data_IF_104230296245
#
_entry.id   IF_104230296245
#
_cell.length_a   1.000
_cell.length_b   1.000
_cell.length_c   1.000
_cell.angle_alpha   90.00
_cell.angle_beta   90.00
_cell.angle_gamma   90.00
#
_symmetry.space_group_name_H-M   'P 1'
#
loop_
_entity.id
_entity.type
_entity.pdbx_description
1 polymer ?
#
# COMPACT_ATOMS: atom_id res chain seq x y z
N UNK A 1 -30.45 2.97 29.10
CA UNK A 1 -29.84 2.12 28.17
C UNK A 1 -28.52 2.49 27.41
N UNK A 2 -27.64 1.98 26.81
CA UNK A 2 -25.94 2.69 26.53
C UNK A 2 -27.85 2.76 25.15
N UNK A 3 -26.98 3.99 24.70
CA UNK A 3 -27.13 4.69 23.18
C UNK A 3 -26.05 3.92 22.21
N UNK A 4 -26.87 3.65 21.21
CA UNK A 4 -25.97 3.49 19.74
C UNK A 4 -24.73 2.70 20.51
N UNK A 5 -24.83 1.82 21.41
CA UNK A 5 -23.31 0.71 21.81
C UNK A 5 -22.98 0.11 20.70
N UNK A 6 -23.10 -0.41 19.60
CA UNK A 6 -22.73 -1.24 19.20
C UNK A 6 -21.96 -0.58 17.42
N UNK A 7 -22.86 0.45 17.54
CA UNK A 7 -22.07 1.46 16.41
C UNK A 7 -20.86 2.29 16.61
N UNK A 8 -21.06 2.88 17.76
CA UNK A 8 -19.76 3.08 18.85
C UNK A 8 -18.73 2.31 19.09
N UNK A 9 -19.11 1.11 19.21
CA UNK A 9 -17.89 0.22 19.29
C UNK A 9 -17.32 0.31 17.74
N UNK A 10 -17.80 0.16 16.83
CA UNK A 10 -17.27 -0.05 15.45
C UNK A 10 -16.95 1.02 15.31
N UNK A 11 -17.05 2.00 15.69
CA UNK A 11 -16.36 3.39 15.36
C UNK A 11 -14.65 2.99 16.27
N UNK A 12 -14.71 2.92 17.37
CA UNK A 12 -14.09 2.68 18.45
C UNK A 12 -12.69 1.40 17.42
N UNK A 13 -13.32 0.56 17.03
CA UNK A 13 -12.35 -0.35 16.02
C UNK A 13 -11.68 0.28 14.96
N UNK A 14 -12.55 1.21 14.27
CA UNK A 14 -12.09 2.11 12.93
C UNK A 14 -11.55 3.03 12.93
N UNK A 15 -11.45 3.59 14.47
CA UNK A 15 -10.23 4.70 14.80
C UNK A 15 -9.15 4.26 15.24
N UNK A 16 -8.98 2.90 16.02
CA UNK A 16 -7.89 2.31 16.58
C UNK A 16 -7.14 1.66 15.34
N UNK A 17 -7.96 1.68 14.04
CA UNK A 17 -7.52 0.61 12.62
C UNK A 17 -7.89 -1.14 13.22
N UNK A 18 -8.47 -1.63 14.20
CA UNK A 18 -8.70 -3.12 14.11
C UNK A 18 -9.73 -3.49 13.05
N UNK A 19 -9.39 -4.35 12.52
CA UNK A 19 -9.91 -4.73 11.27
C UNK A 19 -10.82 -6.38 12.17
N UNK A 20 -10.09 -6.72 13.10
CA UNK A 20 -11.08 -8.07 13.86
C UNK A 20 -11.42 -7.70 15.27
N UNK A 21 -12.54 -8.16 15.74
CA UNK A 21 -13.01 -8.07 17.39
C UNK A 21 -11.86 -8.69 17.80
N UNK A 22 -11.02 -9.97 17.37
CA UNK A 22 -10.19 -10.34 18.32
C UNK A 22 -8.57 -9.47 18.43
N UNK A 23 -8.35 -8.44 17.39
CA UNK A 23 -7.03 -7.43 17.57
C UNK A 23 -7.78 -6.07 18.57
N UNK A 24 -9.79 -5.55 18.77
CA UNK A 24 -10.04 -4.99 19.62
C UNK A 24 -9.87 -5.67 20.84
N UNK A 25 -10.37 -6.48 21.01
CA UNK A 25 -10.24 -7.42 22.12
C UNK A 25 -8.66 -7.41 22.70
N UNK A 26 -7.62 -7.62 21.96
CA UNK A 26 -6.29 -7.04 22.47
C UNK A 26 -6.13 -5.72 22.49
N UNK A 27 -6.22 -4.89 21.99
CA UNK A 27 -6.40 -3.40 22.50
C UNK A 27 -6.70 -3.11 23.81
N UNK A 28 -8.30 -3.69 24.23
CA UNK A 28 -8.88 -3.84 25.68
C UNK A 28 -7.44 -4.09 26.35
N UNK A 29 -7.19 -5.04 26.66
CA UNK A 29 -6.22 -5.99 27.16
C UNK A 29 -4.66 -4.99 27.35
N UNK A 30 -4.25 -4.46 26.23
CA UNK A 30 -3.22 -3.69 26.23
C UNK A 30 -3.55 -2.66 27.52
N UNK A 31 -4.82 -2.02 27.98
CA UNK A 31 -4.53 -1.20 28.11
C UNK A 31 -5.36 -1.46 29.88
N UNK A 32 -5.55 -2.63 30.03
CA UNK A 32 -6.23 -3.36 31.36
C UNK A 32 -6.08 -4.72 31.24
N UNK A 33 -4.99 -4.95 31.25
CA UNK A 33 -5.14 -6.77 31.24
C UNK A 33 -5.95 -7.89 31.83
N UNK A 34 -7.09 -7.22 32.83
CA UNK A 34 -8.08 -8.35 33.94
C UNK A 34 -8.99 -7.63 33.09
N UNK A 35 -9.48 -6.56 31.74
CA UNK A 35 -10.48 -6.59 31.25
C UNK A 35 -11.14 -7.83 31.20
N UNK A 36 -12.60 -7.95 30.86
CA UNK A 36 -13.49 -8.70 30.69
C UNK A 36 -14.16 -8.54 29.16
N UNK A 37 -13.36 -7.66 28.49
CA UNK A 37 -13.56 -7.67 27.49
C UNK A 37 -12.81 -8.52 26.24
N UNK A 38 -13.41 -9.88 26.10
CA UNK A 38 -12.87 -10.88 25.45
C UNK A 38 -13.54 -10.76 24.01
N UNK A 39 -12.70 -11.54 23.28
CA UNK A 39 -13.23 -11.99 21.97
C UNK A 39 -14.96 -12.69 21.73
N UNK A 40 -15.68 -13.37 21.98
CA UNK A 40 -16.71 -14.21 22.51
C UNK A 40 -17.99 -12.56 22.54
N UNK A 41 -17.21 -12.04 23.61
CA UNK A 41 -18.44 -11.01 24.55
C UNK A 41 -18.35 -9.65 23.47
N UNK A 42 -17.02 -9.34 22.70
CA UNK A 42 -17.02 -8.26 21.41
C UNK A 42 -17.97 -8.56 20.16
N UNK A 43 -17.99 -9.91 19.78
CA UNK A 43 -19.02 -10.31 18.90
C UNK A 43 -20.47 -10.13 19.07
N UNK A 44 -20.91 -10.48 20.62
CA UNK A 44 -22.13 -10.28 20.83
C UNK A 44 -22.69 -8.95 21.02
N UNK A 45 -21.38 -8.00 21.35
CA UNK A 45 -21.92 -6.86 21.16
C UNK A 45 -21.91 -6.12 20.54
N UNK A 46 -20.72 -6.54 19.31
CA UNK A 46 -20.86 -5.69 18.34
C UNK A 46 -22.33 -6.20 17.30
N UNK A 47 -22.67 -7.29 17.44
CA UNK A 47 -24.10 -7.09 16.99
C UNK A 47 -25.64 -6.91 17.39
N UNK A 48 -24.93 -6.26 18.84
CA UNK A 48 -26.63 -5.54 19.68
C UNK A 48 -26.80 -6.28 20.38
N UNK A 49 -26.58 -8.03 20.48
CA UNK A 49 -27.15 -8.85 21.30
C UNK A 49 -27.23 -9.07 22.69
N UNK A 50 -26.27 -8.06 22.89
CA UNK A 50 -25.83 -8.09 24.60
C UNK A 50 -25.03 -6.65 24.93
N UNK A 51 -24.75 -6.18 26.10
CA UNK A 51 -24.47 -5.12 26.22
C UNK A 51 -23.50 -5.52 27.42
N UNK A 52 -22.48 -4.71 27.87
CA UNK A 52 -21.56 -4.78 29.18
C UNK A 52 -22.46 -4.66 30.39
N UNK A 53 -22.48 -5.44 31.34
CA UNK A 53 -22.82 -5.58 32.75
C UNK A 53 -22.08 -4.62 33.35
N UNK A 54 -20.58 -4.93 33.48
CA UNK A 54 -19.94 -3.97 34.34
C UNK A 54 -19.49 -2.72 33.81
N UNK A 55 -19.29 -1.79 34.86
CA UNK A 55 -18.63 -0.11 34.70
C UNK A 55 -17.03 -0.51 33.80
N UNK A 56 -16.62 -1.48 34.34
CA UNK A 56 -15.31 -1.26 34.33
C UNK A 56 -14.55 -1.10 32.51
N UNK A 57 -15.37 -2.10 32.02
CA UNK A 57 -15.40 -1.84 30.48
C UNK A 57 -15.94 -0.71 30.12
N UNK A 58 -16.17 -0.13 30.29
CA UNK A 58 -16.80 1.56 30.12
C UNK A 58 -15.58 2.51 30.27
N UNK A 59 -14.92 2.23 31.88
CA UNK A 59 -13.74 3.24 32.06
C UNK A 59 -12.51 2.39 31.17
N UNK A 60 -12.06 1.26 31.10
CA UNK A 60 -10.67 0.25 30.17
C UNK A 60 -10.92 1.33 28.11
N UNK A 61 -12.12 1.28 27.87
CA UNK A 61 -13.23 2.03 26.91
C UNK A 61 -12.57 3.27 26.54
N UNK A 62 -12.94 3.81 27.90
CA UNK A 62 -12.31 5.63 27.72
C UNK A 62 -10.81 5.82 27.83
N UNK A 63 -10.22 4.94 28.61
CA UNK A 63 -8.94 4.74 28.45
C UNK A 63 -8.18 4.27 27.28
N UNK A 64 -8.70 3.86 26.85
CA UNK A 64 -8.15 3.17 25.15
C UNK A 64 -8.42 4.23 24.67
N UNK A 65 -9.24 4.95 24.21
CA UNK A 65 -9.43 6.49 23.07
C UNK A 65 -9.03 7.38 23.89
N UNK A 66 -8.23 7.40 25.17
CA UNK A 66 -7.73 8.44 25.64
C UNK A 66 -8.86 9.57 25.66
N UNK A 67 -9.96 9.54 26.28
CA UNK A 67 -10.89 10.36 26.77
C UNK A 67 -10.97 10.48 27.82
N UNK A 68 -10.94 12.08 28.22
CA UNK A 68 -10.97 12.52 29.61
C UNK A 68 -12.68 12.78 29.92
N UNK A 69 -13.24 12.02 29.98
CA UNK A 69 -14.93 12.21 30.35
C UNK A 69 -15.82 10.81 31.29
N UNK A 70 -16.47 11.28 32.25
CA UNK A 70 -17.11 10.02 33.05
C UNK A 70 -18.02 9.47 32.48
N UNK A 71 -17.80 8.32 32.40
CA UNK A 71 -18.16 6.99 31.94
C UNK A 71 -19.80 7.06 31.51
N UNK A 72 -20.20 8.06 32.48
CA UNK A 72 -21.73 7.91 31.94
C UNK A 72 -22.06 8.70 30.81
N UNK A 73 -20.97 9.82 30.46
CA UNK A 73 -21.17 10.44 29.07
C UNK A 73 -21.18 9.32 27.87
N UNK A 74 -20.38 8.38 28.20
CA UNK A 74 -19.87 7.12 26.81
C UNK A 74 -21.45 6.52 26.72
N UNK A 75 -21.86 6.76 27.97
CA UNK A 75 -23.29 5.70 27.73
C UNK A 75 -24.20 6.41 27.15
N UNK A 76 -24.39 8.16 27.59
CA UNK A 76 -25.67 8.95 26.85
C UNK A 76 -25.28 9.57 25.43
N UNK A 77 -24.00 9.67 25.10
CA UNK A 77 -23.64 10.71 24.12
C UNK A 77 -23.88 9.59 22.83
N UNK A 78 -24.49 10.60 21.43
CA UNK A 78 -24.89 10.02 20.49
C UNK A 78 -23.82 9.22 19.20
N UNK A 79 -23.66 8.48 18.59
CA UNK A 79 -22.42 7.63 17.46
C UNK A 79 -22.38 9.01 17.35
N UNK A 80 -22.56 10.41 16.65
CA UNK A 80 -22.43 11.50 16.03
C UNK A 80 -21.24 12.34 16.91
N UNK A 81 -21.34 12.35 18.17
CA UNK A 81 -20.82 13.75 18.95
C UNK A 81 -19.26 12.35 19.63
N UNK A 82 -19.21 10.78 19.59
CA UNK A 82 -18.17 10.64 20.06
C UNK A 82 -17.34 10.33 18.21
N UNK A 83 -18.53 10.37 17.48
CA UNK A 83 -17.62 10.94 16.06
C UNK A 83 -16.75 12.07 16.03
N UNK A 84 -17.45 12.80 16.10
CA UNK A 84 -16.89 14.13 16.55
C UNK A 84 -15.40 14.30 17.06
N UNK A 85 -15.90 14.19 18.59
CA UNK A 85 -14.55 14.03 19.33
C UNK A 85 -13.18 12.88 18.84
N UNK A 86 -13.61 11.59 18.31
CA UNK A 86 -12.61 11.17 17.59
C UNK A 86 -11.73 12.07 16.66
N UNK A 87 -12.89 12.60 15.86
CA UNK A 87 -12.00 12.93 14.97
C UNK A 87 -10.97 14.37 15.01
N UNK A 88 -11.31 14.87 15.87
CA UNK A 88 -11.17 16.22 16.27
C UNK A 88 -9.59 15.67 16.61
N UNK A 89 -9.66 15.04 18.05
CA UNK A 89 -9.02 14.23 18.42
C UNK A 89 -7.87 13.80 18.22
N UNK A 90 -7.76 13.43 16.84
CA UNK A 90 -6.63 12.34 15.91
C UNK A 90 -6.69 13.03 14.30
N UNK A 91 -6.91 13.97 14.25
CA UNK A 91 -7.08 14.67 13.14
C UNK A 91 -7.66 13.91 11.78
N UNK A 92 -8.91 12.96 12.31
CA UNK A 92 -9.40 12.42 10.80
C UNK A 92 -10.49 12.78 10.49
N UNK A 93 -10.73 12.33 9.00
CA UNK A 93 -11.80 12.84 8.28
C UNK A 93 -12.81 11.98 8.38
N UNK A 94 -14.03 12.49 8.59
CA UNK A 94 -15.48 11.16 9.40
C UNK A 94 -15.96 10.73 8.47
N UNK A 95 -15.52 10.90 7.20
CA UNK A 95 -16.27 9.55 6.04
C UNK A 95 -15.15 8.48 6.40
N UNK A 96 -14.09 8.67 6.15
CA UNK A 96 -13.32 7.60 6.32
C UNK A 96 -13.47 6.52 7.52
N UNK A 97 -13.75 7.45 8.66
CA UNK A 97 -14.17 6.75 10.15
C UNK A 97 -15.62 6.16 9.79
N UNK A 98 -16.54 6.55 9.16
CA UNK A 98 -17.67 6.10 9.02
C UNK A 98 -17.68 4.64 7.77
N UNK A 99 -16.50 4.85 7.14
CA UNK A 99 -16.54 4.12 5.93
C UNK A 99 -15.97 2.64 6.42
N UNK A 100 -14.94 3.19 7.44
CA UNK A 100 -14.06 1.91 8.39
C UNK A 100 -15.42 0.97 9.31
N UNK A 101 -15.77 1.45 10.30
CA UNK A 101 -16.69 1.12 10.96
C UNK A 101 -17.98 -0.09 10.04
N UNK A 102 -18.39 0.90 8.92
CA UNK A 102 -18.92 0.15 8.27
C UNK A 102 -18.18 -1.21 7.23
N UNK A 103 -17.43 -1.40 7.45
CA UNK A 103 -16.67 -2.53 6.86
C UNK A 103 -16.09 -3.23 8.02
N UNK A 104 -15.64 -2.44 9.10
CA UNK A 104 -15.99 -3.58 10.16
C UNK A 104 -17.33 -4.32 10.87
N UNK A 105 -18.15 -3.71 10.06
CA UNK A 105 -19.64 -4.52 11.05
C UNK A 105 -19.74 -5.28 9.95
N UNK A 106 -19.12 -5.17 8.42
CA UNK A 106 -20.38 -6.46 7.41
C UNK A 106 -19.41 -7.68 7.81
N UNK A 107 -17.99 -8.08 8.61
CA UNK A 107 -17.37 -9.23 8.40
C UNK A 107 -16.80 -9.26 6.93
N UNK A 108 -17.04 -8.31 6.19
CA UNK A 108 -16.12 -8.13 5.34
C UNK A 108 -14.74 -8.14 5.36
N UNK A 109 -14.23 -8.78 4.87
CA UNK A 109 -13.00 -9.26 4.65
C UNK A 109 -12.48 -8.81 3.28
N UNK A 110 -12.66 -7.40 3.55
CA UNK A 110 -11.38 -6.40 3.10
C UNK A 110 -10.47 -6.59 4.74
N UNK A 111 -10.31 -7.33 5.20
CA UNK A 111 -9.66 -7.32 6.18
C UNK A 111 -8.14 -7.76 5.21
N UNK A 112 -7.67 -6.46 4.95
CA UNK A 112 -6.29 -6.40 3.95
C UNK A 112 -5.60 -7.16 4.97
N UNK A 113 -5.00 -8.18 5.30
CA UNK A 113 -4.49 -9.16 6.00
C UNK A 113 -3.39 -8.19 7.09
N UNK A 114 -3.92 -7.71 8.25
CA UNK A 114 -2.80 -7.07 9.33
C UNK A 114 -2.22 -7.84 9.78
N UNK A 115 -2.10 -9.21 9.65
CA UNK A 115 -1.04 -10.65 10.00
C UNK A 115 -0.12 -10.25 9.13
N UNK A 116 0.49 -8.91 8.55
CA UNK A 116 2.22 -8.86 7.82
C UNK A 116 2.35 -7.18 7.98
N UNK A 117 2.03 -6.45 9.42
CA UNK A 117 2.56 -5.07 9.35
C UNK A 117 4.02 -5.41 9.95
N UNK A 118 4.02 -6.21 10.45
CA UNK A 118 5.60 -7.14 10.86
C UNK A 118 6.35 -7.59 9.98
N UNK A 119 5.67 -8.39 8.93
CA UNK A 119 6.50 -8.49 7.98
C UNK A 119 6.56 -8.08 6.63
N UNK A 120 5.86 -7.28 6.48
CA UNK A 120 6.01 -6.50 4.83
C UNK A 120 7.29 -5.16 4.61
N UNK A 121 7.18 -4.70 5.98
CA UNK A 121 8.57 -4.00 5.87
C UNK A 121 9.47 -4.06 4.82
N UNK A 122 10.01 -5.12 4.50
CA UNK A 122 10.81 -5.51 3.33
C UNK A 122 10.26 -4.95 1.98
N UNK A 123 9.10 -4.71 1.97
CA UNK A 123 8.64 -3.95 0.66
C UNK A 123 8.93 -2.38 0.30
N UNK A 124 9.07 -1.99 1.92
CA UNK A 124 9.37 -0.25 1.67
C UNK A 124 10.63 -0.07 1.10
N UNK A 125 10.44 0.98 0.63
CA UNK A 125 11.77 1.47 0.03
C UNK A 125 11.60 2.62 -1.33
N UNK A 126 12.67 2.67 -1.92
CA UNK A 126 12.59 3.44 -3.42
C UNK A 126 12.76 2.63 -4.49
N UNK A 127 12.10 2.78 -5.21
CA UNK A 127 12.04 1.88 -6.86
C UNK A 127 12.43 2.51 -8.10
N UNK A 128 13.46 2.24 -9.08
CA UNK A 128 13.22 2.78 -10.23
C UNK A 128 12.58 1.83 -11.60
N UNK A 129 11.65 2.16 -11.58
CA UNK A 129 10.53 1.40 -12.50
C UNK A 129 10.58 1.89 -14.42
N UNK A 130 10.44 0.68 -15.40
CA UNK A 130 11.07 0.60 -16.44
C UNK A 130 9.29 0.13 -16.81
N UNK A 131 8.79 0.91 -18.05
CA UNK A 131 7.41 0.08 -18.73
C UNK A 131 7.40 1.00 -19.84
N UNK A 132 6.72 0.15 -21.60
CA UNK A 132 6.87 0.95 -22.19
C UNK A 132 5.40 1.80 -22.17
N UNK A 133 6.16 3.42 -22.93
CA UNK A 133 5.37 4.28 -22.47
C UNK A 133 3.76 4.14 -23.77
N UNK A 134 2.58 4.46 -23.05
CA UNK A 134 1.23 4.47 -24.16
C UNK A 134 0.81 5.15 -24.44
N UNK A 135 1.45 6.47 -24.66
CA UNK A 135 1.79 7.51 -25.21
C UNK A 135 1.67 7.21 -27.15
N UNK A 136 1.12 7.73 -27.59
CA UNK A 136 1.32 7.15 -29.17
C UNK A 136 2.69 8.30 -30.03
N UNK A 137 2.52 9.18 -29.30
CA UNK A 137 4.00 9.63 -30.33
C UNK A 137 5.37 9.49 -29.25
N UNK A 138 5.62 8.50 -28.22
CA UNK A 138 6.38 8.19 -27.70
C UNK A 138 6.69 6.50 -27.76
N UNK A 139 5.48 5.85 -28.86
CA UNK A 139 5.45 4.19 -29.23
C UNK A 139 6.72 3.72 -29.16
N UNK A 140 6.68 2.61 -28.20
CA UNK A 140 8.04 1.87 -28.40
C UNK A 140 9.32 2.17 -27.69
N UNK A 141 9.39 3.69 -26.68
CA UNK A 141 10.26 3.97 -25.91
C UNK A 141 9.60 3.56 -25.07
N UNK A 142 11.01 3.59 -23.74
CA UNK A 142 11.08 2.88 -22.65
C UNK A 142 10.36 3.87 -21.62
N UNK A 143 9.59 4.29 -20.62
CA UNK A 143 9.61 5.00 -19.74
C UNK A 143 10.35 4.65 -18.61
N UNK A 144 10.76 5.60 -17.87
CA UNK A 144 11.38 5.78 -16.18
C UNK A 144 10.57 6.16 -15.53
N UNK A 145 10.33 5.59 -14.34
CA UNK A 145 9.43 6.47 -13.38
C UNK A 145 10.00 5.72 -11.58
N UNK A 146 9.78 6.42 -10.94
CA UNK A 146 10.07 6.64 -9.34
C UNK A 146 8.65 5.80 -9.08
N UNK A 147 8.71 4.65 -7.71
CA UNK A 147 8.35 4.66 -7.04
C UNK A 147 8.01 4.24 -5.67
N UNK A 148 7.92 5.34 -4.57
CA UNK A 148 8.23 4.86 -3.18
C UNK A 148 6.46 4.24 -2.71
N UNK A 149 7.26 3.14 -1.58
CA UNK A 149 6.59 2.16 -1.06
C UNK A 149 6.72 2.23 0.10
N UNK A 150 5.58 2.96 1.52
CA UNK A 150 6.23 3.29 2.84
C UNK A 150 4.94 3.08 3.74
N UNK A 151 5.40 2.62 4.51
CA UNK A 151 4.59 1.91 5.96
C UNK A 151 4.49 3.31 6.90
N UNK A 152 3.30 4.20 6.94
CA UNK A 152 3.18 5.49 7.87
C UNK A 152 2.64 4.48 8.97
N UNK A 153 3.61 4.89 10.38
CA UNK A 153 3.02 4.57 11.71
C UNK A 153 2.06 4.34 11.98
N UNK A 154 1.39 5.65 11.48
CA UNK A 154 0.24 5.86 12.22
C UNK A 154 -0.92 5.08 11.57
N UNK A 155 -1.14 4.51 10.68
CA UNK A 155 -2.01 4.03 10.18
C UNK A 155 -1.83 2.33 9.50
N UNK A 156 -0.21 1.83 9.98
CA UNK A 156 -0.22 0.56 9.53
C UNK A 156 -0.48 -0.20 8.61
N UNK A 157 -0.50 0.50 7.35
CA UNK A 157 -1.33 0.19 6.16
C UNK A 157 0.17 1.00 5.01
N UNK A 158 0.33 -0.60 4.16
CA UNK A 158 1.25 0.26 3.01
C UNK A 158 1.12 1.03 2.23
N UNK A 159 1.70 2.21 2.10
CA UNK A 159 1.07 3.09 1.06
C UNK A 159 1.88 3.00 -0.47
N UNK A 160 1.59 3.67 -1.53
CA UNK A 160 2.26 4.25 -2.30
C UNK A 160 3.08 5.10 -3.06
N UNK A 161 3.65 6.10 -3.46
CA UNK A 161 3.61 7.52 -4.64
C UNK A 161 4.25 6.78 -5.64
N UNK A 162 3.66 7.26 -7.21
CA UNK A 162 4.24 6.51 -8.40
C UNK A 162 4.68 7.81 -8.71
N UNK A 163 5.86 8.35 -9.95
CA UNK A 163 6.04 9.53 -10.20
C UNK A 163 6.49 9.40 -11.75
N UNK A 164 6.20 10.14 -12.88
CA UNK A 164 7.31 10.69 -13.76
C UNK A 164 6.85 11.62 -14.42
N UNK A 165 7.97 11.90 -14.63
CA UNK A 165 8.51 13.53 -15.74
C UNK A 165 8.52 13.54 -16.68
N UNK A 166 7.46 13.97 -17.48
CA UNK A 166 6.99 13.40 -19.25
C UNK A 166 7.80 15.11 -19.07
N UNK A 167 8.38 15.22 -21.07
CA UNK A 167 8.50 16.77 -21.47
C UNK A 167 6.98 17.13 -21.34
N UNK A 168 6.08 16.80 -21.21
CA UNK A 168 4.85 17.43 -21.36
C UNK A 168 3.99 18.16 -19.99
N UNK A 169 3.97 16.53 -18.67
CA UNK A 169 3.30 16.52 -18.00
C UNK A 169 4.21 15.94 -16.98
N UNK A 170 3.67 16.02 -15.69
CA UNK A 170 4.08 15.38 -14.31
C UNK A 170 2.91 14.45 -13.97
N UNK A 171 3.48 13.28 -13.75
CA UNK A 171 2.55 12.46 -13.36
C UNK A 171 3.10 12.21 -11.56
N UNK A 172 2.07 12.22 -10.83
CA UNK A 172 2.52 12.40 -9.16
C UNK A 172 0.90 11.28 -8.92
N UNK A 173 0.76 10.33 -8.68
CA UNK A 173 -0.04 9.01 -8.13
C UNK A 173 -0.10 8.72 -6.88
N UNK A 174 -0.78 8.92 -5.63
CA UNK A 174 -0.88 8.23 -4.31
C UNK A 174 -1.68 7.45 -4.27
N UNK A 175 -1.14 6.29 -3.42
CA UNK A 175 -2.99 5.58 -3.09
C UNK A 175 -2.21 4.28 -2.30
N UNK A 176 -3.41 3.46 -1.93
CA UNK A 176 -3.17 2.29 -1.02
C UNK A 176 -2.15 0.97 -1.90
N UNK A 177 -1.82 0.01 -1.12
CA UNK A 177 -1.07 -0.78 -1.23
C UNK A 177 -1.63 -2.12 -0.30
N UNK A 178 -2.03 -3.43 -1.45
CA UNK A 178 -2.68 -4.64 -0.87
C UNK A 178 -2.25 -5.78 -1.33
N UNK A 179 -1.88 -6.73 -0.47
CA UNK A 179 -1.08 -7.59 -0.81
C UNK A 179 -2.57 -8.84 -0.26
N UNK A 180 -2.54 -9.58 -0.81
CA UNK A 180 -3.48 -10.82 -1.33
C UNK A 180 -2.83 -11.98 -1.92
N UNK A 181 -2.53 -13.16 -1.08
CA UNK A 181 -2.08 -14.38 -1.44
C UNK A 181 -0.43 -14.23 -2.35
N UNK A 182 -0.17 -14.36 -2.88
CA UNK A 182 0.79 -14.14 -3.97
C UNK A 182 0.98 -13.04 -4.73
N UNK A 183 0.23 -12.33 -4.66
CA UNK A 183 0.29 -10.83 -4.85
C UNK A 183 0.04 -9.61 -4.63
N UNK A 184 0.71 -8.53 -5.22
CA UNK A 184 0.51 -6.95 -4.42
C UNK A 184 -0.22 -6.44 -5.51
N UNK A 185 -1.37 -5.30 -5.02
CA UNK A 185 -2.13 -4.74 -5.68
C UNK A 185 -1.99 -3.20 -5.38
N UNK A 186 -1.79 -1.96 -6.27
CA UNK A 186 -1.66 -0.65 -5.53
C UNK A 186 -2.82 -0.27 -6.36
N UNK A 187 -3.23 0.84 -5.94
CA UNK A 187 -4.33 1.93 -6.57
C UNK A 187 -4.03 2.89 -6.18
N UNK A 188 -3.60 3.48 -7.30
CA UNK A 188 -3.19 4.92 -6.88
C UNK A 188 -3.84 6.06 -7.98
N UNK A 189 -4.14 7.42 -7.08
CA UNK A 189 -4.41 8.23 -8.23
C UNK A 189 -3.98 9.41 -7.62
N UNK A 190 -4.55 10.73 -8.21
CA UNK A 190 -3.59 11.93 -8.78
C UNK A 190 -4.67 12.39 -7.58
N UNK A 191 -3.90 13.43 -6.81
CA UNK A 191 -4.70 14.09 -6.32
C UNK A 191 -5.76 15.70 -6.83
N UNK A 192 -6.69 15.39 -6.71
CA UNK A 192 -7.78 16.20 -7.46
C UNK A 192 -8.07 15.54 -9.44
N UNK A 193 -7.08 14.45 -9.68
CA UNK A 193 -7.45 13.43 -10.91
C UNK A 193 -8.55 12.54 -10.52
N UNK A 194 -9.45 12.49 -11.59
CA UNK A 194 -10.06 10.79 -11.46
C UNK A 194 -9.33 10.64 -11.97
N UNK A 195 -8.74 9.66 -12.55
CA UNK A 195 -7.93 8.76 -13.32
C UNK A 195 -6.83 8.15 -12.55
N UNK A 196 -7.56 6.57 -12.11
CA UNK A 196 -6.74 5.83 -11.44
C UNK A 196 -5.69 4.94 -12.16
N UNK A 197 -4.81 4.48 -11.43
CA UNK A 197 -3.41 4.29 -11.95
C UNK A 197 -3.69 2.82 -11.24
N UNK A 198 -3.36 1.28 -11.86
CA UNK A 198 -3.53 0.07 -11.08
C UNK A 198 -2.21 -1.15 -11.30
N UNK A 199 -1.92 -0.96 -10.30
CA UNK A 199 -0.56 -2.15 -10.64
C UNK A 199 -1.25 -3.63 -10.06
N UNK A 200 -0.85 -4.67 -10.82
CA UNK A 200 -1.07 -6.03 -10.07
C UNK A 200 0.21 -6.58 -10.49
N UNK A 201 1.28 -6.66 -9.49
CA UNK A 201 2.37 -7.18 -9.53
C UNK A 201 2.83 -9.06 -8.87
N UNK A 202 3.56 -9.37 -9.07
CA UNK A 202 3.86 -9.99 -7.94
C UNK A 202 4.27 -9.75 -6.20
N UNK A 203 3.94 -10.40 -5.19
CA UNK A 203 4.57 -10.38 -4.21
C UNK A 203 5.60 -10.89 -3.85
N UNK A 204 6.65 -10.01 -3.58
CA UNK A 204 8.44 -9.79 -3.53
C UNK A 204 8.38 -10.96 -2.10
N UNK A 205 9.40 -11.65 -2.24
CA UNK A 205 10.42 -11.91 -0.86
C UNK A 205 10.97 -10.86 -0.63
N UNK A 206 11.85 -11.24 0.53
CA UNK A 206 12.91 -10.01 1.33
C UNK A 206 14.29 -10.76 0.57
N UNK A 207 14.86 -10.02 -0.47
CA UNK A 207 14.71 -8.63 0.22
C UNK A 207 14.13 -7.73 -0.57
N UNK A 208 13.22 -7.59 -1.34
CA UNK A 208 12.26 -7.20 -1.90
C UNK A 208 13.13 -6.42 -3.69
N UNK A 209 14.10 -6.53 -4.15
CA UNK A 209 14.97 -6.42 -4.92
C UNK A 209 14.00 -5.75 -6.16
N UNK A 210 13.04 -6.41 -6.28
CA UNK A 210 12.23 -6.52 -7.74
C UNK A 210 10.56 -6.45 -7.82
N UNK A 211 10.15 -5.78 -7.88
CA UNK A 211 8.23 -5.86 -7.95
C UNK A 211 8.07 -5.46 -9.59
N UNK A 212 7.44 -6.73 -9.88
CA UNK A 212 7.38 -6.82 -11.30
C UNK A 212 5.88 -7.40 -11.90
N UNK A 213 5.13 -6.94 -13.06
CA UNK A 213 4.00 -7.46 -12.90
C UNK A 213 3.04 -6.52 -14.17
N UNK A 214 1.96 -5.88 -14.18
CA UNK A 214 1.31 -5.20 -14.75
C UNK A 214 1.04 -4.01 -14.29
N UNK A 215 0.80 -2.90 -15.31
CA UNK A 215 0.43 -1.84 -15.13
C UNK A 215 -1.12 -1.26 -16.09
N UNK A 216 -1.95 -0.64 -15.49
CA UNK A 216 -3.10 -0.54 -15.91
C UNK A 216 -3.59 0.61 -15.81
N UNK A 217 -4.12 1.85 -16.92
CA UNK A 217 -4.90 2.46 -15.99
C UNK A 217 -5.25 3.18 -18.06
N UNK A 218 -5.37 4.47 -17.95
CA UNK A 218 -5.87 5.47 -19.24
C UNK A 218 -4.53 6.44 -19.61
N UNK A 219 -4.49 6.68 -21.01
CA UNK A 219 -3.33 7.35 -21.07
C UNK A 219 -4.01 8.67 -20.65
N UNK A 220 -2.75 10.09 -20.56
CA UNK A 220 -2.87 10.87 -19.89
C UNK A 220 -2.51 11.75 -20.92
N UNK A 221 -2.08 11.91 -22.30
CA UNK A 221 -2.44 12.44 -23.64
C UNK A 221 -3.16 12.16 -24.21
N UNK A 222 -3.94 13.62 -24.62
CA UNK A 222 -4.94 13.84 -26.18
C UNK A 222 -5.81 14.04 -25.09
N UNK A 223 -7.12 14.28 -26.17
CA UNK A 223 -9.00 14.69 -25.64
C UNK A 223 -8.96 13.18 -24.90
N UNK A 224 -8.90 12.09 -25.85
CA UNK A 224 -9.58 11.20 -25.21
C UNK A 224 -8.90 9.88 -24.06
N UNK A 225 -8.86 9.70 -23.44
CA UNK A 225 -8.05 9.03 -22.27
C UNK A 225 -8.75 7.22 -22.99
N UNK A 226 -7.10 6.65 -23.58
CA UNK A 226 -7.63 5.41 -23.83
C UNK A 226 -7.34 4.20 -23.07
N UNK A 227 -8.01 3.50 -22.60
CA UNK A 227 -7.78 2.40 -21.86
C UNK A 227 -6.38 1.22 -21.83
N UNK A 228 -5.31 1.74 -21.38
CA UNK A 228 -3.68 0.95 -21.90
C UNK A 228 -3.39 0.38 -20.54
N UNK A 229 -2.80 -1.04 -20.45
CA UNK A 229 -2.12 -1.41 -20.16
C UNK A 229 -0.84 -2.18 -20.54
N UNK A 230 0.59 -2.49 -19.53
CA UNK A 230 2.24 -3.12 -19.82
C UNK A 230 2.23 -3.42 -19.11
N UNK A 231 3.63 -4.23 -19.22
CA UNK A 231 4.57 -4.77 -18.41
C UNK A 231 5.33 -3.75 -17.39
N UNK A 232 5.91 -3.81 -16.22
CA UNK A 232 6.25 -3.28 -15.41
C UNK A 232 7.34 -3.91 -14.47
N UNK A 233 8.14 -3.30 -14.35
CA UNK A 233 9.37 -3.39 -13.31
C UNK A 233 9.87 -2.68 -12.53
N UNK A 234 9.89 -2.78 -11.19
CA UNK A 234 10.60 -1.89 -10.21
C UNK A 234 11.75 -2.50 -9.81
N UNK A 235 12.71 -1.73 -9.78
CA UNK A 235 14.11 -2.05 -9.10
C UNK A 235 14.28 -1.69 -7.83
N UNK A 236 15.03 -2.18 -6.66
CA UNK A 236 14.78 -1.04 -5.55
C UNK A 236 16.48 -0.64 -5.86
N UNK A 237 16.16 0.91 -5.34
CA UNK A 237 17.39 1.87 -5.30
C UNK A 237 18.01 2.39 -4.08
N UNK A 238 18.83 2.68 -3.72
CA UNK A 238 19.50 2.95 -2.63
C UNK A 238 19.43 4.84 -2.64
N UNK A 239 19.17 5.16 -3.65
CA UNK A 239 19.05 6.36 -4.09
C UNK A 239 18.62 7.40 -2.99
N UNK A 240 18.71 8.74 -2.85
CA UNK A 240 17.62 9.90 -2.12
C UNK A 240 16.73 9.82 -3.08
N UNK A 241 15.38 9.57 -2.48
CA UNK A 241 14.49 10.11 -3.47
C UNK A 241 14.58 10.81 -3.96
N UNK A 242 14.87 12.24 -3.72
CA UNK A 242 15.21 13.07 -4.55
C UNK A 242 15.90 13.02 -6.26
N UNK A 243 16.90 11.85 -6.07
CA UNK A 243 17.48 11.70 -7.39
C UNK A 243 17.17 10.83 -7.96
N UNK A 244 16.08 9.51 -7.81
CA UNK A 244 15.71 8.77 -8.36
C UNK A 244 14.52 9.73 -9.26
N UNK A 245 13.29 10.82 -8.39
CA UNK A 245 12.36 11.30 -9.03
C UNK A 245 12.79 12.59 -9.98
N UNK A 246 13.81 13.10 -10.10
CA UNK A 246 14.65 14.16 -11.27
C UNK A 246 15.23 13.24 -12.27
N UNK A 247 15.47 11.61 -12.08
CA UNK A 247 15.78 11.18 -13.22
C UNK A 247 14.61 10.76 -14.00
N UNK A 248 13.46 10.89 -13.77
CA UNK A 248 11.98 9.71 -14.83
C UNK A 248 11.91 10.33 -15.38
N UNK A 249 12.23 9.94 -16.98
CA UNK A 249 12.42 10.50 -18.03
C UNK A 249 11.82 9.27 -19.43
N UNK A 250 11.82 9.79 -20.63
CA UNK A 250 12.04 8.61 -21.82
C UNK A 250 13.03 8.81 -21.62
N UNK A 251 13.64 7.48 -22.10
CA UNK A 251 14.84 6.93 -22.61
C UNK A 251 15.27 7.17 -23.85
N UNK A 252 16.37 7.70 -24.11
CA UNK A 252 16.87 7.82 -25.84
C UNK A 252 16.71 6.34 -26.20
N UNK A 253 16.12 6.18 -27.47
CA UNK A 253 16.31 5.37 -28.93
C UNK A 253 17.74 4.60 -28.67
N UNK A 254 17.85 3.51 -28.00
CA UNK A 254 19.02 2.81 -27.94
C UNK A 254 20.23 2.65 -26.44
N UNK A 255 19.18 3.92 -25.84
CA UNK A 255 19.99 3.84 -24.74
C UNK A 255 19.11 2.69 -23.46
N UNK A 256 21.06 2.20 -22.92
CA UNK A 256 20.61 0.76 -22.20
C UNK A 256 20.38 1.01 -20.62
N UNK A 257 18.99 0.20 -20.63
CA UNK A 257 18.76 -0.01 -19.18
C UNK A 257 19.62 -0.24 -18.24
N UNK A 258 20.69 -1.37 -18.76
CA UNK A 258 21.84 -1.48 -17.29
C UNK A 258 22.66 -0.17 -17.40
N UNK A 259 22.75 0.71 -18.10
CA UNK A 259 23.72 2.06 -18.25
C UNK A 259 22.70 2.99 -17.41
N UNK A 260 21.43 2.70 -17.52
CA UNK A 260 20.71 3.88 -16.51
C UNK A 260 20.39 3.50 -15.06
N UNK A 261 20.51 2.42 -14.71
CA UNK A 261 20.01 1.65 -13.32
C UNK A 261 21.79 1.87 -12.73
N UNK A 262 22.98 1.77 -13.86
CA UNK A 262 24.31 2.03 -12.94
C UNK A 262 23.65 3.62 -12.63
N UNK A 263 23.45 4.53 -13.38
CA UNK A 263 23.44 5.89 -12.80
C UNK A 263 22.37 6.17 -12.35
N UNK A 264 21.91 5.26 -11.61
CA UNK A 264 20.56 5.14 -10.34
C UNK A 264 21.58 4.87 -9.59
N UNK A 265 22.74 4.17 -9.09
CA UNK A 265 23.53 3.80 -8.48
C UNK A 265 23.55 2.16 -7.55
N UNK A 266 22.53 1.21 -9.29
CA UNK A 266 23.02 0.24 -9.02
C UNK A 266 23.97 -0.33 -9.53
N UNK A 267 25.22 -1.12 -8.53
CA UNK A 267 26.37 -1.92 -9.39
C UNK A 267 25.55 -3.47 -10.20
N UNK A 268 26.09 -3.64 -11.10
CA UNK A 268 25.60 -4.71 -11.84
C UNK A 268 26.41 -5.56 -12.02
N UNK A 269 26.56 -6.34 -11.47
CA UNK A 269 27.60 -7.85 -11.60
C UNK A 269 27.52 -8.35 -13.17
N UNK A 270 26.49 -8.46 -13.81
CA UNK A 270 26.36 -8.89 -15.37
C UNK A 270 25.43 -8.02 -16.09
N UNK A 271 25.72 -6.72 -16.25
CA UNK A 271 24.74 -5.73 -16.74
C UNK A 271 24.20 -6.15 -18.40
N UNK A 272 24.83 -7.06 -19.15
CA UNK A 272 24.87 -7.20 -20.81
C UNK A 272 22.83 -8.16 -20.20
N UNK A 273 23.34 -9.37 -19.10
CA UNK A 273 22.42 -10.07 -19.03
C UNK A 273 21.42 -9.63 -18.18
N UNK A 274 21.52 -8.50 -17.70
CA UNK A 274 20.08 -7.38 -16.73
C UNK A 274 19.53 -6.89 -17.98
N UNK A 275 20.23 -6.07 -19.15
CA UNK A 275 20.13 -5.62 -20.12
C UNK A 275 18.95 -6.59 -20.98
N UNK A 276 19.09 -7.87 -21.20
CA UNK A 276 18.13 -8.70 -22.22
C UNK A 276 17.71 -9.33 -21.78
N UNK A 277 17.60 -9.77 -20.21
CA UNK A 277 16.25 -10.09 -18.93
C UNK A 277 15.48 -8.95 -19.19
N UNK A 278 15.50 -7.59 -18.82
CA UNK A 278 14.84 -6.50 -18.78
C UNK A 278 14.34 -6.04 -19.78
N UNK A 279 14.56 -6.40 -21.05
CA UNK A 279 14.17 -6.11 -22.53
C UNK A 279 13.30 -7.04 -22.54
N UNK A 280 13.41 -8.37 -22.52
CA UNK A 280 12.74 -9.95 -22.77
C UNK A 280 11.27 -9.49 -21.71
N UNK A 281 11.09 -9.44 -20.43
CA UNK A 281 10.63 -8.91 -19.84
C UNK A 281 9.72 -7.99 -20.35
N UNK A 282 10.12 -6.82 -20.48
CA UNK A 282 9.16 -5.78 -20.77
C UNK A 282 8.63 -5.88 -22.54
N UNK A 283 9.62 -6.60 -23.36
CA UNK A 283 8.57 -7.17 -24.56
C UNK A 283 7.45 -8.28 -24.16
N UNK A 284 7.26 -8.87 -23.66
CA UNK A 284 6.43 -9.99 -23.15
C UNK A 284 6.96 -10.83 -24.23
N UNK A 285 5.85 -12.27 -23.93
CA UNK A 285 5.94 -13.08 -25.06
C UNK A 285 4.82 -13.07 -26.27
N UNK A 286 5.18 -13.24 -27.59
CA UNK A 286 4.36 -13.00 -28.63
C UNK A 286 2.90 -13.54 -28.58
N UNK A 287 2.09 -13.45 -28.47
CA UNK A 287 1.35 -14.09 -29.18
C UNK A 287 -0.26 -14.35 -28.51
N UNK A 288 -1.29 -13.50 -28.87
CA UNK A 288 -2.22 -14.17 -28.23
C UNK A 288 -3.59 -13.26 -27.45
N UNK A 289 -3.54 -11.96 -27.90
CA UNK A 289 -4.45 -11.06 -27.04
C UNK A 289 -4.67 -10.88 -25.70
N UNK A 290 -3.43 -11.53 -24.63
CA UNK A 290 -3.29 -11.48 -22.94
C UNK A 290 -2.06 -11.13 -23.05
N UNK A 291 -2.11 -10.44 -21.85
CA UNK A 291 -0.21 -10.12 -21.39
C UNK A 291 -0.73 -10.94 -19.82
N UNK A 292 0.62 -11.48 -19.60
CA UNK A 292 0.39 -12.15 -18.58
C UNK A 292 1.89 -12.14 -18.25
N UNK A 293 2.41 -11.96 -16.86
CA UNK A 293 3.61 -12.14 -16.28
C UNK A 293 3.84 -14.03 -15.74
N UNK A 294 4.55 -14.43 -16.18
CA UNK A 294 4.89 -15.56 -15.65
C UNK A 294 5.60 -15.91 -14.50
N UNK A 295 5.66 -16.96 -13.86
CA UNK A 295 6.21 -16.92 -12.49
C UNK A 295 7.75 -17.00 -12.25
N UNK A 296 8.09 -17.80 -13.66
CA UNK A 296 9.28 -18.20 -13.89
C UNK A 296 10.41 -16.70 -14.50
N UNK A 297 9.42 -15.99 -15.30
CA UNK A 297 10.13 -14.70 -15.91
C UNK A 297 10.36 -14.21 -14.50
N UNK A 298 9.51 -14.12 -13.65
CA UNK A 298 9.51 -13.16 -12.47
C UNK A 298 10.88 -13.71 -11.38
N UNK A 299 11.07 -15.25 -11.45
CA UNK A 299 11.96 -15.33 -10.69
C UNK A 299 13.27 -15.29 -11.03
N UNK A 300 13.49 -15.38 -12.50
CA UNK A 300 14.36 -14.46 -13.10
C UNK A 300 15.24 -13.68 -13.06
N UNK A 301 14.10 -12.20 -13.02
CA UNK A 301 14.42 -11.36 -12.64
C UNK A 301 15.26 -11.03 -11.06
N UNK A 302 13.99 -11.44 -10.01
CA UNK A 302 14.37 -12.13 -8.79
C UNK A 302 15.83 -12.01 -8.48
N UNK A 303 16.33 -13.46 -9.39
CA UNK A 303 17.81 -14.02 -8.58
C UNK A 303 18.55 -12.91 -9.55
N UNK A 304 18.85 -12.55 -10.36
CA UNK A 304 19.66 -11.11 -10.71
C UNK A 304 20.04 -10.20 -10.48
N UNK A 305 18.46 -9.45 -9.64
CA UNK A 305 18.74 -8.60 -8.53
C UNK A 305 18.47 -8.27 -7.26
N UNK A 306 18.45 -10.02 -6.76
CA UNK A 306 19.06 -9.77 -5.30
C UNK A 306 20.36 -9.97 -4.83
N UNK A 307 21.11 -11.09 -6.73
CA UNK A 307 22.53 -10.84 -6.06
C UNK A 307 23.10 -9.76 -6.32
N UNK A 308 22.75 -8.73 -6.92
CA UNK A 308 23.32 -7.73 -7.01
C UNK A 308 23.06 -6.65 -6.09
N UNK A 309 22.08 -7.03 -5.05
CA UNK A 309 22.02 -6.36 -4.08
C UNK A 309 22.71 -6.94 -2.59
N UNK A 310 22.37 -8.01 -2.61
CA UNK A 310 23.53 -8.58 -1.25
C UNK A 310 25.35 -8.04 -1.59
N UNK A 311 25.58 -8.17 -3.00
CA UNK A 311 27.25 -7.78 -3.52
C UNK A 311 26.98 -6.13 -2.89
N UNK A 312 26.51 -5.12 -3.27
CA UNK A 312 26.08 -4.19 -2.55
C UNK A 312 26.23 -4.03 -1.39
N UNK A 313 25.74 -4.21 -0.55
CA UNK A 313 25.77 -4.77 0.87
C UNK A 313 26.85 -5.02 1.51
N UNK A 314 27.75 -6.04 0.80
CA UNK A 314 28.81 -6.86 1.30
C UNK A 314 29.74 -5.89 1.48
N UNK A 315 29.68 -4.63 0.10
CA UNK A 315 30.92 -3.96 -0.07
C UNK A 315 30.80 -2.74 0.64
N UNK A 316 30.22 -2.54 1.37
CA UNK A 316 29.72 -1.21 2.04
C UNK A 316 30.12 -1.43 3.48
N UNK A 317 30.80 -2.18 4.06
CA UNK A 317 31.26 -2.55 5.16
C UNK A 317 32.46 -2.67 5.62
N UNK A 318 32.77 -1.63 6.22
CA UNK A 318 34.25 -1.10 5.95
C UNK A 318 34.95 -1.95 6.83
#
# INVERSE_FOLDING_TARGET
MVRDFSRKLRLTGAVLGCATCKELASEFRRVNSRTTFDVERAYKWLQGRALPRQQQVYLDWLALLNIDRPFAWLIECDTEELLDLLCRSRNLPPDDIRRRAEAFAAGSSLAVNRRSVGGNHHICGLYVGYSFAWSPYYSGRVIRGALAVESPLAQGRLTASYTENLPTSHVNVRGSVTISGRSLYMHLCEQGSKLPLFLSLYRPTPPASVLAGLICGATLVGHDPRPSVSRIVFLRVSASEGRALQASRYLEDGESLSADLGAAGLVLSAPEEVEESLNAFLRGTDGGGRDQVLADEYAGLVALFDRALIDQNSSSTP
#
